data_IF_642194255696
#
_entry.id   IF_642194255696
#
_cell.length_a   1.000
_cell.length_b   1.000
_cell.length_c   1.000
_cell.angle_alpha   90.00
_cell.angle_beta   90.00
_cell.angle_gamma   90.00
#
_symmetry.space_group_name_H-M   'P 1'
#
loop_
_entity.id
_entity.type
_entity.pdbx_description
1 polymer ?
#
# COMPACT_ATOMS: atom_id res chain seq x y z
N UNK A 1 -7.60 4.53 1.59
CA UNK A 1 -7.06 2.89 1.31
C UNK A 1 -6.81 2.36 -0.18
N UNK A 2 -6.69 2.65 -1.29
CA UNK A 2 -6.35 3.15 -2.22
C UNK A 2 -4.78 3.05 -2.56
N UNK A 3 -4.04 4.32 -2.03
CA UNK A 3 -2.68 4.29 -2.11
C UNK A 3 -2.15 3.28 -1.46
N UNK A 4 -2.59 2.85 -0.39
CA UNK A 4 -1.90 1.64 -0.05
C UNK A 4 -1.98 0.34 -0.99
N UNK A 5 -3.24 0.49 -1.19
CA UNK A 5 -3.26 -0.81 -2.43
C UNK A 5 -2.12 -0.71 -3.38
N UNK A 6 -2.76 0.78 -4.30
CA UNK A 6 -1.37 0.65 -5.29
C UNK A 6 0.33 0.73 -4.80
N UNK A 7 0.79 1.11 -3.80
CA UNK A 7 2.11 0.73 -3.12
C UNK A 7 1.94 -0.73 -3.39
N UNK A 8 0.90 -1.54 -2.60
CA UNK A 8 1.29 -3.30 -2.35
C UNK A 8 1.35 -3.46 -3.63
N UNK A 9 0.75 -3.16 -4.79
CA UNK A 9 0.75 -3.40 -6.22
C UNK A 9 1.87 -3.11 -6.78
N UNK A 10 2.77 -2.19 -6.85
CA UNK A 10 4.17 -1.26 -7.23
C UNK A 10 4.85 -2.27 -6.88
N UNK A 11 4.87 -2.52 -5.36
CA UNK A 11 5.83 -3.71 -4.72
C UNK A 11 6.21 -4.37 -5.12
N UNK A 12 5.55 -5.26 -6.04
CA UNK A 12 5.74 -6.60 -6.88
C UNK A 12 6.97 -6.51 -7.63
N UNK A 13 6.96 -5.55 -8.27
CA UNK A 13 8.16 -4.68 -8.94
C UNK A 13 7.31 -4.96 -10.84
N UNK A 14 6.41 -5.50 -10.45
CA UNK A 14 5.83 -6.14 -12.14
C UNK A 14 5.25 -4.80 -12.82
N UNK A 15 5.19 -4.87 -14.26
CA UNK A 15 4.07 -3.42 -14.79
C UNK A 15 2.67 -3.90 -14.45
N UNK A 16 2.47 -2.45 -13.80
CA UNK A 16 1.19 -1.69 -13.25
C UNK A 16 0.46 -1.14 -14.32
N UNK A 17 -0.63 -1.60 -14.71
CA UNK A 17 -1.92 -0.28 -15.03
C UNK A 17 -2.61 -0.69 -13.74
N UNK A 18 -2.76 1.07 -13.22
CA UNK A 18 -3.93 1.36 -12.80
C UNK A 18 -4.82 2.54 -13.03
N UNK A 19 -5.97 2.11 -13.34
CA UNK A 19 -6.97 4.02 -13.22
C UNK A 19 -7.92 3.37 -12.29
N UNK A 20 -7.66 4.50 -11.26
CA UNK A 20 -8.79 5.12 -10.42
C UNK A 20 -8.72 5.91 -9.66
N UNK A 21 -8.09 6.45 -8.33
CA UNK A 21 -8.06 7.98 -8.10
C UNK A 21 -7.05 8.43 -8.87
N UNK A 22 -5.82 7.44 -8.53
CA UNK A 22 -4.65 7.67 -9.36
C UNK A 22 -4.77 7.12 -11.16
N UNK A 23 -3.88 7.80 -11.44
CA UNK A 23 -3.67 6.48 -13.43
C UNK A 23 -2.32 6.79 -13.24
N UNK A 24 -1.76 5.28 -13.13
CA UNK A 24 -0.43 5.06 -13.15
C UNK A 24 -0.46 3.92 -14.39
N UNK A 25 0.82 3.84 -14.99
CA UNK A 25 1.28 3.15 -15.75
C UNK A 25 2.61 2.61 -15.53
N UNK A 26 2.89 1.91 -15.62
CA UNK A 26 4.82 2.03 -15.27
C UNK A 26 5.53 0.64 -14.60
N UNK A 27 6.53 0.69 -13.94
CA UNK A 27 7.12 -0.48 -13.11
C UNK A 27 8.39 0.39 -11.96
N UNK A 28 7.53 -0.49 -10.74
CA UNK A 28 8.84 0.59 -10.09
C UNK A 28 10.19 -0.22 -9.75
N UNK A 29 10.82 0.39 -9.71
CA UNK A 29 12.29 0.41 -9.74
C UNK A 29 13.47 1.30 -8.90
N UNK A 30 14.02 0.76 -7.59
CA UNK A 30 14.12 -0.60 -6.90
C UNK A 30 12.94 -1.40 -6.37
N UNK A 31 12.76 -2.44 -6.73
CA UNK A 31 11.83 -3.06 -5.39
C UNK A 31 12.65 -3.49 -3.80
N UNK A 32 11.58 -3.39 -3.17
CA UNK A 32 11.34 -3.34 -1.41
C UNK A 32 12.31 -4.50 -1.42
N UNK A 33 13.51 -4.68 -0.18
CA UNK A 33 13.99 -5.50 0.06
C UNK A 33 13.47 -7.02 0.64
N UNK A 34 12.03 -6.44 0.86
CA UNK A 34 10.84 -7.48 1.24
C UNK A 34 9.90 -8.20 0.33
N UNK A 35 9.38 -9.06 -0.11
CA UNK A 35 8.21 -9.43 -1.02
C UNK A 35 7.14 -8.65 -0.02
N UNK A 36 6.51 -8.36 -0.94
CA UNK A 36 5.11 -7.41 -0.39
C UNK A 36 5.37 -6.19 0.27
N UNK A 37 6.85 -5.88 0.28
CA UNK A 37 7.37 -4.75 0.80
C UNK A 37 7.43 -4.34 2.17
N UNK A 38 7.73 -3.30 3.03
CA UNK A 38 8.24 -3.33 4.10
C UNK A 38 6.56 -3.36 5.11
N UNK A 39 6.66 -3.51 5.68
CA UNK A 39 5.32 -3.47 7.04
C UNK A 39 4.91 -1.77 7.41
N UNK A 40 3.58 -1.72 7.15
CA UNK A 40 2.55 -0.55 7.35
C UNK A 40 2.04 -0.33 8.92
N UNK A 41 2.10 0.80 9.19
CA UNK A 41 1.83 1.35 10.57
C UNK A 41 0.49 2.61 10.36
N UNK A 42 -0.56 2.89 11.05
CA UNK A 42 -1.73 3.54 10.62
C UNK A 42 -1.68 4.24 12.10
N UNK A 43 -1.15 5.32 12.70
CA UNK A 43 -1.92 6.27 13.85
C UNK A 43 -3.08 6.87 13.32
N UNK A 44 -3.42 6.80 14.75
CA UNK A 44 -4.74 7.16 14.44
C UNK A 44 -5.66 7.54 16.43
N UNK A 45 -6.19 8.86 16.27
CA UNK A 45 -7.06 8.87 18.11
C UNK A 45 -8.16 8.48 17.43
N UNK A 46 -8.98 8.45 16.64
CA UNK A 46 -10.29 8.08 16.56
C UNK A 46 -10.99 6.66 16.74
N UNK A 47 -11.62 5.97 17.26
CA UNK A 47 -12.03 4.82 17.84
C UNK A 47 -12.22 4.12 16.05
N UNK A 48 -13.40 4.58 14.99
CA UNK A 48 -13.15 4.04 13.58
C UNK A 48 -11.71 3.64 12.66
N UNK A 49 -11.12 5.02 13.30
CA UNK A 49 -9.90 4.75 12.76
C UNK A 49 -8.90 3.51 12.86
N UNK A 50 -9.16 3.36 14.87
CA UNK A 50 -8.18 2.24 15.57
C UNK A 50 -8.40 1.11 14.78
N UNK A 51 -10.13 0.83 14.92
CA UNK A 51 -10.73 -0.48 14.38
C UNK A 51 -9.92 -0.61 12.66
N UNK A 52 -9.68 -0.10 11.72
CA UNK A 52 -9.38 -0.07 10.81
C UNK A 52 -7.84 -0.35 10.15
N UNK A 53 -6.64 0.25 11.19
CA UNK A 53 -5.62 0.16 11.74
C UNK A 53 -5.74 -1.52 12.16
N UNK A 54 -6.37 -1.54 13.30
CA UNK A 54 -5.87 -2.99 13.79
C UNK A 54 -6.30 -3.91 12.43
N UNK A 55 -7.09 -4.00 11.39
CA UNK A 55 -8.23 -4.78 10.59
C UNK A 55 -6.85 -5.07 9.28
N UNK A 56 -6.53 -4.03 9.14
CA UNK A 56 -5.88 -3.65 7.65
C UNK A 56 -4.28 -3.45 7.81
N UNK A 57 -3.62 -3.24 8.98
CA UNK A 57 -2.22 -2.36 8.76
C UNK A 57 -1.43 -3.62 9.83
N UNK A 58 -0.13 -3.23 9.49
CA UNK A 58 0.66 -4.36 10.80
C UNK A 58 0.90 -3.86 12.35
N UNK A 59 0.35 -2.91 12.48
CA UNK A 59 0.12 -2.35 13.70
C UNK A 59 -0.42 -0.37 14.00
#
# INVERSE_FOLDING_TARGET
MESFRLWQVLWSGESVSWDRRWQVEGQLAPTPYRPGGPRIWLGTGVPTGIERAARTFDG
#
